data_IF_476790837957
#
_entry.id   IF_476790837957
#
_cell.length_a   1.000
_cell.length_b   1.000
_cell.length_c   1.000
_cell.angle_alpha   90.00
_cell.angle_beta   90.00
_cell.angle_gamma   90.00
#
_symmetry.space_group_name_H-M   'P 1'
#
loop_
_entity.id
_entity.type
_entity.pdbx_description
1 polymer ?
#
# COMPACT_ATOMS: atom_id res chain seq x y z
N UNK A 1 -1.43 -15.08 2.48
CA UNK A 1 -2.60 -14.83 3.60
C UNK A 1 -2.27 -14.61 4.80
N UNK A 2 -2.08 -13.58 5.29
CA UNK A 2 -1.67 -13.32 6.97
C UNK A 2 -3.20 -13.46 7.90
N UNK A 3 -3.03 -14.29 9.18
CA UNK A 3 -3.51 -14.62 9.87
C UNK A 3 -4.59 -13.48 10.52
N UNK A 4 -4.34 -12.15 10.52
CA UNK A 4 -4.99 -10.96 10.73
C UNK A 4 -5.65 -10.38 9.37
N UNK A 5 -4.93 -10.91 8.41
CA UNK A 5 -5.87 -10.54 7.23
C UNK A 5 -7.10 -11.41 7.19
N UNK A 6 -7.36 -12.47 7.90
CA UNK A 6 -8.50 -13.19 7.83
C UNK A 6 -9.17 -12.49 9.04
N UNK A 7 -8.73 -12.53 9.82
CA UNK A 7 -9.36 -11.70 11.52
C UNK A 7 -10.20 -10.49 10.62
N UNK A 8 -9.40 -9.72 9.82
CA UNK A 8 -9.73 -8.52 9.14
C UNK A 8 -10.92 -8.66 8.71
N UNK A 9 -11.16 -9.96 7.70
CA UNK A 9 -12.16 -10.39 6.93
C UNK A 9 -13.69 -10.75 7.90
N UNK A 10 -13.00 -11.50 8.44
CA UNK A 10 -14.55 -12.24 9.38
C UNK A 10 -14.73 -10.92 9.93
N UNK A 11 -14.54 -9.80 10.49
CA UNK A 11 -14.92 -8.91 11.23
C UNK A 11 -15.73 -8.09 10.21
N UNK A 12 -15.33 -7.75 9.34
CA UNK A 12 -16.31 -7.09 7.94
C UNK A 12 -17.59 -7.82 7.71
N UNK A 13 -17.31 -9.26 7.30
CA UNK A 13 -18.34 -10.26 7.43
C UNK A 13 -19.94 -9.53 8.36
N UNK A 14 -19.14 -10.09 9.59
CA UNK A 14 -19.88 -10.04 10.60
C UNK A 14 -20.54 -8.47 10.99
N UNK A 15 -19.92 -7.67 10.87
CA UNK A 15 -20.15 -6.21 10.53
C UNK A 15 -21.40 -6.06 9.92
N UNK A 16 -21.59 -6.50 8.80
CA UNK A 16 -22.39 -6.35 7.22
C UNK A 16 -23.56 -6.94 7.60
N UNK A 17 -23.54 -8.31 8.38
CA UNK A 17 -24.39 -9.61 8.75
C UNK A 17 -25.32 -8.78 9.86
N UNK A 18 -24.45 -7.88 10.87
CA UNK A 18 -25.47 -7.08 12.07
C UNK A 18 -26.21 -5.76 11.37
N UNK A 19 -25.30 -5.27 10.61
CA UNK A 19 -25.55 -3.80 9.49
C UNK A 19 -27.48 -4.41 9.11
N UNK A 20 -27.39 -5.09 8.08
CA UNK A 20 -28.29 -5.74 7.92
C UNK A 20 -29.51 -6.45 8.62
N UNK A 21 -29.29 -6.65 9.89
CA UNK A 21 -30.00 -7.14 10.93
C UNK A 21 -30.30 -8.95 10.34
N UNK A 22 -29.22 -9.08 9.88
CA UNK A 22 -29.24 -11.12 9.90
C UNK A 22 -28.43 -11.88 11.10
N UNK A 23 -27.72 -10.62 12.13
CA UNK A 23 -27.26 -11.05 13.13
C UNK A 23 -27.27 -10.09 14.56
N UNK A 24 -27.41 -10.17 15.71
CA UNK A 24 -27.59 -9.88 16.36
C UNK A 24 -26.52 -9.07 16.78
N UNK A 25 -26.76 -7.53 17.73
CA UNK A 25 -25.52 -6.66 17.90
C UNK A 25 -25.07 -5.54 17.32
N UNK A 26 -24.69 -4.84 17.39
CA UNK A 26 -24.44 -3.55 16.82
C UNK A 26 -22.62 -4.18 15.94
N UNK A 27 -22.44 -3.45 15.31
CA UNK A 27 -21.19 -3.35 13.86
C UNK A 27 -19.78 -3.11 15.11
N UNK A 28 -18.76 -3.88 14.86
CA UNK A 28 -17.70 -3.13 15.78
C UNK A 28 -16.69 -2.54 14.78
N UNK A 29 -17.63 -0.85 14.81
CA UNK A 29 -16.76 -0.26 14.23
C UNK A 29 -15.23 0.41 14.66
N UNK A 30 -14.35 0.04 16.17
CA UNK A 30 -13.46 0.67 16.47
C UNK A 30 -12.14 0.06 16.27
N UNK A 31 -11.09 1.31 15.51
CA UNK A 31 -9.97 0.93 15.04
C UNK A 31 -9.04 -0.07 16.20
N UNK A 32 -8.49 -0.82 15.78
CA UNK A 32 -7.14 -1.27 16.59
C UNK A 32 -6.64 -0.33 17.64
N UNK A 33 -6.45 0.77 17.27
CA UNK A 33 -5.95 2.17 17.73
C UNK A 33 -7.16 2.81 18.95
N UNK A 34 -7.94 2.58 19.40
CA UNK A 34 -9.90 3.03 19.82
C UNK A 34 -9.83 3.80 19.05
N UNK A 35 -9.85 4.52 18.18
CA UNK A 35 -10.22 5.25 17.46
C UNK A 35 -11.63 4.72 16.41
N UNK A 36 -12.27 5.72 16.44
CA UNK A 36 -13.57 5.33 15.71
C UNK A 36 -13.73 5.72 14.47
N UNK A 37 -12.78 6.35 13.57
CA UNK A 37 -12.75 7.29 12.29
C UNK A 37 -12.18 6.72 11.53
N UNK A 38 -12.68 6.03 10.53
CA UNK A 38 -11.78 5.01 9.57
C UNK A 38 -11.32 6.32 8.64
N UNK A 39 -9.82 6.67 8.74
CA UNK A 39 -9.14 7.76 7.69
C UNK A 39 -9.14 7.18 6.16
N UNK A 40 -10.08 8.22 5.45
CA UNK A 40 -10.20 7.74 4.03
C UNK A 40 -9.16 8.64 3.15
N UNK A 41 -8.49 7.40 2.25
CA UNK A 41 -7.03 8.04 1.47
C UNK A 41 -7.73 7.54 0.29
N UNK A 42 -6.96 7.89 -0.76
CA UNK A 42 -7.08 7.76 -2.07
C UNK A 42 -5.62 8.15 -2.90
N UNK A 43 -5.47 7.21 -3.95
CA UNK A 43 -4.69 7.36 -5.07
C UNK A 43 -4.78 8.79 -6.02
N UNK A 44 -4.15 9.70 -5.98
CA UNK A 44 -4.47 11.25 -7.15
C UNK A 44 -3.90 10.84 -8.27
N UNK A 45 -2.97 10.51 -8.44
CA UNK A 45 -2.82 10.63 -9.72
C UNK A 45 -1.36 9.94 -10.31
N UNK A 46 -0.73 9.91 -11.49
CA UNK A 46 0.28 8.63 -11.83
C UNK A 46 1.58 8.92 -10.81
N UNK A 47 2.03 10.26 -10.39
CA UNK A 47 2.95 10.37 -9.54
C UNK A 47 3.16 9.20 -8.41
N UNK A 48 1.78 8.91 -7.49
CA UNK A 48 1.33 8.29 -6.62
C UNK A 48 2.28 6.39 -7.02
N UNK A 49 2.61 6.34 -8.51
CA UNK A 49 2.79 4.80 -8.56
C UNK A 49 4.27 5.14 -8.80
N UNK A 50 5.13 4.28 -8.48
CA UNK A 50 6.51 3.39 -8.88
C UNK A 50 6.70 2.21 -9.54
N UNK A 51 6.88 2.32 -11.15
CA UNK A 51 6.92 1.58 -11.90
C UNK A 51 8.68 0.76 -11.95
N UNK A 52 8.95 -0.50 -12.21
CA UNK A 52 10.16 -0.82 -12.34
C UNK A 52 10.69 -0.69 -14.25
N UNK A 53 11.25 0.08 -14.05
CA UNK A 53 12.19 0.63 -15.41
C UNK A 53 12.73 -0.86 -16.24
N UNK A 54 12.74 -1.70 -15.05
CA UNK A 54 13.26 -3.17 -15.68
C UNK A 54 13.21 -4.34 -15.28
N UNK A 55 13.78 -5.26 -15.63
CA UNK A 55 13.46 -6.94 -15.15
C UNK A 55 14.93 -7.40 -13.54
N UNK A 56 14.19 -7.53 -12.55
CA UNK A 56 15.15 -7.70 -11.94
C UNK A 56 14.65 -8.22 -10.22
N UNK A 57 15.31 -7.83 -9.18
CA UNK A 57 15.27 -7.92 -7.72
C UNK A 57 14.83 -6.46 -7.03
N UNK A 58 13.46 -6.05 -6.80
CA UNK A 58 12.87 -4.98 -5.94
C UNK A 58 13.02 -5.04 -4.34
N UNK A 59 14.45 -4.34 -3.92
CA UNK A 59 14.50 -4.53 -2.52
C UNK A 59 14.00 -2.81 -2.25
N UNK A 60 12.86 -3.31 -1.28
CA UNK A 60 12.14 -2.01 -0.81
C UNK A 60 12.57 -1.42 0.22
N UNK A 61 12.80 -0.56 0.88
CA UNK A 61 13.28 0.38 1.83
C UNK A 61 12.21 0.72 3.10
N UNK A 62 10.89 0.99 2.37
CA UNK A 62 9.84 1.03 3.20
C UNK A 62 8.68 -0.09 3.52
N UNK A 63 8.04 -0.28 4.10
CA UNK A 63 6.96 -0.91 4.69
C UNK A 63 5.54 -0.61 3.99
N UNK A 64 4.38 -0.82 3.86
CA UNK A 64 3.53 -0.69 3.71
C UNK A 64 2.75 -0.25 4.78
N UNK A 65 1.90 0.78 5.08
CA UNK A 65 1.58 2.05 5.98
C UNK A 65 2.60 3.00 6.85
N UNK A 66 3.98 2.99 6.58
CA UNK A 66 5.27 4.02 6.58
C UNK A 66 4.53 5.28 5.45
N UNK A 67 4.84 6.15 6.22
CA UNK A 67 4.27 7.28 5.86
C UNK A 67 6.24 7.81 4.92
N UNK A 68 6.03 8.32 3.64
CA UNK A 68 6.64 8.59 3.06
C UNK A 68 6.97 10.38 2.12
N UNK A 69 8.01 10.49 1.47
CA UNK A 69 7.90 11.51 1.04
C UNK A 69 8.69 11.72 -0.68
N UNK A 70 8.08 12.87 -1.41
CA UNK A 70 8.15 12.62 -2.81
C UNK A 70 10.09 13.25 -2.82
N UNK A 71 10.52 12.60 -3.56
CA UNK A 71 11.49 12.04 -3.81
C UNK A 71 12.36 11.43 -3.20
N UNK A 72 11.92 10.76 -1.63
CA UNK A 72 12.68 9.81 -1.23
C UNK A 72 12.70 8.61 -1.69
N UNK A 73 13.82 7.58 -1.17
CA UNK A 73 14.41 6.25 -1.59
C UNK A 73 12.86 5.57 -1.83
N UNK A 74 12.65 5.03 -2.85
CA UNK A 74 11.47 3.79 -2.12
C UNK A 74 12.30 2.65 -2.19
N UNK A 75 13.63 2.08 -2.90
CA UNK A 75 14.25 1.15 -2.35
C UNK A 75 15.50 0.45 -3.72
N UNK A 76 16.01 -0.27 -4.01
CA UNK A 76 17.10 -0.72 -5.17
C UNK A 76 16.37 -1.59 -6.34
N UNK A 77 16.39 -1.61 -7.26
CA UNK A 77 16.46 -2.71 -8.39
C UNK A 77 17.85 -3.29 -8.73
N UNK A 78 17.64 -4.27 -8.20
CA UNK A 78 19.07 -5.28 -8.37
C UNK A 78 18.79 -5.59 -10.07
N UNK A 79 19.78 -6.21 -10.99
CA UNK A 79 19.58 -6.71 -11.63
C UNK A 79 20.01 -7.77 -12.00
N UNK A 80 19.34 -8.78 -12.23
CA UNK A 80 19.67 -10.55 -12.26
C UNK A 80 20.24 -10.76 -13.35
N UNK A 81 20.24 -10.36 -14.24
CA UNK A 81 20.57 -10.86 -15.56
C UNK A 81 21.59 -10.11 -16.25
N UNK A 82 22.19 -8.74 -15.58
CA UNK A 82 23.36 -8.81 -15.44
C UNK A 82 23.88 -8.21 -14.05
N UNK A 83 25.09 -9.11 -13.77
CA UNK A 83 25.41 -8.95 -12.65
C UNK A 83 26.41 -7.77 -12.15
N UNK A 84 27.04 -7.24 -13.04
CA UNK A 84 28.15 -6.05 -13.50
C UNK A 84 27.23 -5.07 -13.34
N UNK A 85 26.17 -4.71 -13.69
CA UNK A 85 24.95 -3.38 -14.03
C UNK A 85 25.35 -3.05 -12.49
N UNK A 86 25.12 -1.89 -11.54
CA UNK A 86 25.26 -1.43 -10.34
C UNK A 86 23.80 -1.03 -10.36
N UNK A 87 23.06 -1.56 -8.65
CA UNK A 87 21.69 -1.37 -8.66
C UNK A 87 21.23 -0.26 -9.05
N UNK A 88 19.94 0.03 -9.30
CA UNK A 88 19.34 1.30 -9.57
C UNK A 88 18.42 1.87 -8.33
N UNK A 89 18.91 2.85 -7.82
CA UNK A 89 18.30 3.14 -6.50
C UNK A 89 16.85 4.16 -7.42
N UNK A 90 15.64 3.64 -6.73
CA UNK A 90 14.21 4.47 -7.03
C UNK A 90 13.74 4.94 -6.02
N UNK A 91 12.99 6.01 -6.60
CA UNK A 91 12.77 7.09 -5.39
C UNK A 91 10.53 7.49 -5.72
N UNK A 92 10.45 7.59 -5.17
CA UNK A 92 8.81 8.01 -4.78
C UNK A 92 8.38 9.30 -5.46
N UNK A 93 7.38 9.46 -5.94
CA UNK A 93 6.62 10.60 -6.75
C UNK A 93 5.59 11.48 -5.99
N UNK A 94 5.48 10.84 -4.84
CA UNK A 94 4.31 11.66 -4.30
C UNK A 94 5.10 11.20 -2.56
N UNK A 95 4.35 12.52 -1.89
CA UNK A 95 4.30 11.88 -0.02
C UNK A 95 3.24 11.98 0.02
N UNK A 96 3.28 10.98 1.30
CA UNK A 96 2.03 10.29 1.49
C UNK A 96 1.83 9.33 2.53
N UNK A 97 1.12 8.06 2.52
CA UNK A 97 1.31 6.56 2.86
C UNK A 97 1.30 5.45 1.79
N UNK A 98 2.59 4.89 2.48
CA UNK A 98 2.74 3.86 1.64
C UNK A 98 1.80 2.46 1.74
N UNK A 99 1.25 2.79 0.89
CA UNK A 99 -0.18 1.81 0.73
C UNK A 99 -0.14 0.13 0.13
N UNK A 100 0.99 -0.13 -1.34
CA UNK A 100 1.49 -1.39 -1.55
C UNK A 100 3.48 -1.12 -2.03
N UNK A 101 3.80 -2.06 -1.00
CA UNK A 101 5.17 -2.07 -1.74
C UNK A 101 5.17 -3.45 -2.19
N UNK A 102 6.09 -4.29 -3.54
CA UNK A 102 5.82 -5.23 -3.82
C UNK A 102 6.76 -6.50 -3.23
N UNK A 103 6.01 -7.19 -2.65
CA UNK A 103 6.24 -8.47 -1.48
C UNK A 103 7.40 -9.05 -2.30
N UNK A 104 6.95 -10.29 -3.59
CA UNK A 104 7.49 -11.24 -4.22
C UNK A 104 9.46 -10.80 -4.47
N UNK A 105 9.61 -9.50 -4.47
CA UNK A 105 10.72 -9.29 -4.84
C UNK A 105 11.40 -9.04 -6.48
N UNK A 106 11.37 -10.52 -6.82
CA UNK A 106 11.14 -10.55 -8.25
C UNK A 106 10.04 -9.04 -9.12
N UNK A 107 10.72 -8.49 -10.29
CA UNK A 107 10.09 -7.76 -10.79
C UNK A 107 10.17 -8.17 -12.32
N UNK A 108 9.37 -7.55 -12.97
CA UNK A 108 9.58 -7.53 -14.41
C UNK A 108 9.62 -6.03 -14.92
N UNK A 109 10.04 -5.24 -15.78
CA UNK A 109 10.14 -4.56 -16.62
C UNK A 109 8.22 -3.59 -16.79
N UNK A 110 7.98 -2.46 -16.00
CA UNK A 110 6.67 -2.27 -16.15
C UNK A 110 5.77 -2.72 -15.04
N UNK A 111 6.39 -3.07 -13.71
CA UNK A 111 5.76 -3.73 -12.33
C UNK A 111 5.18 -2.44 -11.89
N UNK A 112 4.20 -1.92 -11.33
CA UNK A 112 4.42 -1.70 -10.22
C UNK A 112 4.93 -2.04 -8.89
N UNK A 113 5.66 -1.22 -8.60
CA UNK A 113 6.79 -1.47 -6.94
C UNK A 113 6.02 -1.46 -5.88
N UNK A 114 5.46 -0.11 -5.68
CA UNK A 114 4.97 0.50 -5.01
C UNK A 114 4.07 1.80 -5.38
N UNK A 115 3.11 1.91 -3.91
CA UNK A 115 2.16 2.68 -4.36
C UNK A 115 1.52 3.94 -3.13
N UNK A 116 1.94 4.98 -3.26
CA UNK A 116 1.71 6.05 -2.27
C UNK A 116 0.08 6.40 -2.17
N UNK A 117 -0.57 6.41 -1.43
CA UNK A 117 -1.52 6.86 -0.97
C UNK A 117 -1.75 8.15 -0.15
N UNK A 118 -2.91 9.57 -0.55
CA UNK A 118 -3.13 10.63 -0.02
C UNK A 118 -4.23 10.86 0.67
N UNK A 119 -4.49 11.61 2.06
CA UNK A 119 -5.46 12.05 2.78
C UNK A 119 -6.98 12.47 1.33
N UNK A 120 -8.08 11.71 1.60
CA UNK A 120 -9.31 12.21 0.37
C UNK A 120 -9.29 12.77 0.75
N UNK A 121 -9.46 14.05 0.28
CA UNK A 121 -10.21 15.36 0.06
C UNK A 121 -11.31 15.38 -0.80
N UNK A 122 -12.04 16.25 -0.67
CA UNK A 122 -13.45 16.46 -1.49
C UNK A 122 -13.34 17.48 -2.66
N UNK A 123 -13.68 16.48 -3.77
CA UNK A 123 -13.35 17.97 -4.90
C UNK A 123 -14.33 19.17 -4.49
N UNK A 124 -13.60 20.46 -4.02
CA UNK A 124 -14.51 21.41 -4.06
C UNK A 124 -15.46 21.59 -5.42
N UNK A 125 -16.52 22.12 -5.18
CA UNK A 125 -17.87 21.61 -6.46
C UNK A 125 -17.29 23.44 -6.98
#
# INVERSE_FOLDING_TARGET
VSVEGVRIGERGVRNMLKHLGMSSGKPDTVQRDGTKATRQMMVRDANCYSFAPGSGIFEPRHLAGDTVEDGQSAGFLHFIEDVDHAPMEMFYGASGVLWMASGPGRVQRGDCVAVVMQDYAEPRA
#
